data_IF_709198217496
#
_entry.id   IF_709198217496
#
_cell.length_a   1.000
_cell.length_b   1.000
_cell.length_c   1.000
_cell.angle_alpha   90.00
_cell.angle_beta   90.00
_cell.angle_gamma   90.00
#
_symmetry.space_group_name_H-M   'P 1'
#
loop_
_entity.id
_entity.type
_entity.pdbx_description
1 polymer ?
#
# COMPACT_ATOMS: atom_id res chain seq x y z
N UNK A 1 -13.03 -18.61 11.03
CA UNK A 1 -12.82 -17.71 11.35
C UNK A 1 -12.51 -17.30 12.76
N UNK A 2 -11.72 -16.14 12.81
CA UNK A 2 -10.95 -16.17 14.23
C UNK A 2 -11.43 -16.30 15.20
N UNK A 3 -12.68 -15.29 15.08
CA UNK A 3 -13.09 -15.45 16.14
C UNK A 3 -14.64 -16.53 16.05
N UNK A 4 -14.96 -17.23 15.73
CA UNK A 4 -15.63 -18.95 16.04
C UNK A 4 -16.93 -18.31 14.90
N UNK A 5 -17.34 -16.95 14.45
CA UNK A 5 -18.66 -16.77 13.81
C UNK A 5 -18.27 -16.91 12.61
N UNK A 6 -19.35 -17.66 11.84
CA UNK A 6 -19.44 -17.45 10.26
C UNK A 6 -19.29 -16.31 9.79
N UNK A 7 -18.53 -15.42 8.54
CA UNK A 7 -19.01 -14.54 8.32
C UNK A 7 -17.70 -13.80 8.63
N UNK A 8 -16.91 -13.44 9.58
CA UNK A 8 -16.03 -12.62 10.17
C UNK A 8 -14.22 -12.94 10.10
N UNK A 9 -14.12 -12.18 9.40
CA UNK A 9 -12.34 -12.25 9.19
C UNK A 9 -11.70 -11.42 10.01
N UNK A 10 -10.83 -11.26 10.65
CA UNK A 10 -9.90 -10.01 11.26
C UNK A 10 -8.41 -10.65 10.73
N UNK A 11 -7.97 -9.70 10.51
CA UNK A 11 -6.22 -9.99 10.32
C UNK A 11 -5.48 -8.59 10.05
N UNK A 12 -4.04 -8.86 10.76
CA UNK A 12 -3.27 -7.75 10.71
C UNK A 12 -2.00 -8.32 10.19
N UNK A 13 -1.03 -7.52 9.62
CA UNK A 13 0.18 -7.33 9.20
C UNK A 13 1.34 -6.39 9.45
N UNK A 14 2.77 -6.55 9.69
CA UNK A 14 3.42 -5.85 9.82
C UNK A 14 4.25 -6.04 8.72
N UNK A 15 4.77 -5.01 8.72
CA UNK A 15 5.89 -4.85 7.50
C UNK A 15 7.15 -4.12 8.09
N UNK A 16 8.30 -4.25 7.29
CA UNK A 16 9.20 -3.52 7.83
C UNK A 16 9.81 -2.83 8.78
N UNK A 17 9.30 -4.34 9.98
CA UNK A 17 9.56 -3.88 11.06
C UNK A 17 11.15 -4.71 11.32
N UNK A 18 12.14 -3.97 12.08
CA UNK A 18 13.68 -4.10 12.45
C UNK A 18 14.17 -2.97 12.85
N UNK A 19 15.46 -3.33 13.48
CA UNK A 19 16.47 -2.28 13.76
C UNK A 19 16.77 -1.26 12.62
N UNK A 20 16.98 -0.26 13.43
CA UNK A 20 17.43 1.02 12.27
C UNK A 20 18.46 0.60 11.51
N UNK A 21 18.12 1.02 9.61
CA UNK A 21 19.83 0.93 9.01
C UNK A 21 20.74 2.22 9.13
N UNK A 22 21.82 1.43 9.09
CA UNK A 22 23.31 2.85 8.71
C UNK A 22 23.67 2.64 7.61
N UNK A 23 24.26 3.54 6.39
CA UNK A 23 25.14 3.24 5.90
C UNK A 23 26.93 3.09 6.25
N UNK A 24 27.56 2.41 6.29
CA UNK A 24 28.53 1.87 6.37
C UNK A 24 29.54 1.74 5.20
N UNK A 25 30.66 1.66 4.83
CA UNK A 25 31.92 1.17 3.87
C UNK A 25 32.77 2.41 3.44
N UNK A 26 33.83 2.20 2.45
CA UNK A 26 34.72 3.17 1.91
C UNK A 26 34.43 3.98 1.24
N UNK A 27 33.22 3.99 0.66
CA UNK A 27 32.66 5.01 -0.09
C UNK A 27 32.08 5.93 0.78
N UNK A 28 31.56 6.06 1.93
CA UNK A 28 31.84 7.33 3.09
C UNK A 28 32.95 8.20 3.15
N UNK A 29 34.29 7.52 2.63
CA UNK A 29 35.42 7.78 3.00
C UNK A 29 35.26 9.21 1.89
N UNK A 30 35.95 10.33 2.64
CA UNK A 30 36.61 12.59 1.90
C UNK A 30 37.81 12.05 2.14
N UNK A 31 38.52 12.38 1.41
CA UNK A 31 40.02 13.14 1.61
C UNK A 31 39.85 14.86 1.06
N UNK A 32 40.43 14.90 2.38
CA UNK A 32 41.11 16.70 2.94
C UNK A 32 42.01 16.64 2.70
N UNK A 33 42.11 17.55 1.34
CA UNK A 33 43.26 18.33 1.48
C UNK A 33 43.50 19.59 1.86
N UNK A 34 44.67 19.51 2.91
CA UNK A 34 44.65 21.21 3.61
C UNK A 34 44.81 21.98 3.05
N UNK A 35 44.24 23.40 3.49
CA UNK A 35 44.72 24.75 2.61
C UNK A 35 45.71 25.09 2.80
N UNK A 36 46.68 25.19 3.71
CA UNK A 36 47.92 25.21 4.17
C UNK A 36 48.97 24.07 3.85
N UNK A 37 49.60 24.05 2.35
CA UNK A 37 49.96 23.13 1.46
C UNK A 37 51.32 22.04 2.64
N UNK A 38 51.53 22.06 3.83
CA UNK A 38 52.98 21.86 4.90
C UNK A 38 52.04 20.57 5.43
N UNK A 39 50.51 20.14 4.89
CA UNK A 39 49.83 19.16 6.11
C UNK A 39 49.45 17.82 5.28
N UNK A 40 49.90 16.53 5.69
CA UNK A 40 49.27 15.66 4.80
C UNK A 40 47.85 15.57 4.36
N UNK A 41 47.98 14.78 3.31
CA UNK A 41 46.18 14.49 2.97
C UNK A 41 45.54 13.81 4.04
N UNK A 42 44.52 14.00 5.00
CA UNK A 42 44.19 13.35 5.57
C UNK A 42 42.82 12.32 4.75
N UNK A 43 42.43 11.23 5.62
CA UNK A 43 41.60 10.42 4.91
C UNK A 43 40.30 10.25 6.42
N UNK A 44 39.17 11.00 6.04
CA UNK A 44 37.86 10.95 7.01
C UNK A 44 37.20 10.18 6.39
N UNK A 45 36.23 9.27 7.25
CA UNK A 45 35.32 8.65 7.28
C UNK A 45 34.08 9.24 7.94
N UNK A 46 33.14 9.58 6.88
CA UNK A 46 31.79 10.24 7.22
C UNK A 46 31.05 9.03 7.98
N UNK A 47 30.36 9.33 9.35
CA UNK A 47 29.86 8.07 9.94
C UNK A 47 28.25 8.78 9.98
N UNK A 48 27.32 7.77 8.94
CA UNK A 48 26.56 7.85 8.55
C UNK A 48 25.16 8.61 9.60
N UNK A 49 24.23 8.62 9.71
CA UNK A 49 23.10 8.81 10.76
C UNK A 49 22.38 7.48 10.00
N UNK A 50 22.04 7.39 11.23
CA UNK A 50 21.07 5.71 11.07
C UNK A 50 19.52 6.24 10.63
N UNK A 51 19.26 6.00 10.59
CA UNK A 51 17.47 5.91 9.57
C UNK A 51 16.90 4.49 10.13
N UNK A 52 15.18 4.97 10.42
CA UNK A 52 14.45 4.09 10.78
C UNK A 52 13.38 3.04 9.81
N UNK A 53 13.37 1.87 9.77
CA UNK A 53 12.65 1.68 8.60
C UNK A 53 11.33 2.19 8.32
N UNK A 54 10.79 2.16 7.34
CA UNK A 54 9.32 2.67 6.41
C UNK A 54 8.55 1.55 6.96
N UNK A 55 8.10 2.08 8.46
CA UNK A 55 7.16 0.62 9.06
C UNK A 55 6.05 1.30 8.85
N UNK A 56 5.17 -0.14 8.61
CA UNK A 56 3.63 -0.09 8.22
C UNK A 56 2.82 -0.85 8.75
N UNK A 57 1.96 -0.56 9.57
CA UNK A 57 1.26 -1.70 10.38
C UNK A 57 -0.53 -1.88 9.51
N UNK A 58 -0.32 -3.04 8.83
CA UNK A 58 -1.98 -2.76 8.71
C UNK A 58 -2.96 -3.53 9.19
N UNK A 59 -4.42 -3.06 9.70
CA UNK A 59 -5.73 -4.18 10.25
C UNK A 59 -6.52 -4.07 9.45
N UNK A 60 -7.14 -5.11 9.30
CA UNK A 60 -8.13 -5.42 8.21
C UNK A 60 -9.09 -6.43 9.38
N UNK A 61 -10.42 -5.53 8.47
CA UNK A 61 -11.62 -6.79 9.12
C UNK A 61 -12.70 -7.11 7.71
N UNK A 62 -13.05 -8.10 7.90
CA UNK A 62 -14.03 -8.46 6.91
C UNK A 62 -15.37 -9.24 7.13
N UNK A 63 -16.65 -8.69 6.69
CA UNK A 63 -17.68 -9.68 7.54
C UNK A 63 -18.86 -9.93 5.98
N UNK A 64 -18.55 -11.55 5.49
CA UNK A 64 -19.06 -11.56 4.63
C UNK A 64 -21.21 -11.85 5.24
N UNK A 65 -21.76 -11.79 4.55
CA UNK A 65 -23.24 -11.46 4.65
C UNK A 65 -24.17 -11.64 3.53
N UNK A 66 -25.13 -12.46 3.24
CA UNK A 66 -25.61 -12.76 2.46
C UNK A 66 -25.13 -12.65 0.57
N UNK A 67 -23.98 -13.26 0.87
CA UNK A 67 -23.00 -13.35 -0.93
C UNK A 67 -22.43 -11.88 -0.54
N UNK A 68 -22.44 -10.97 0.35
CA UNK A 68 -22.41 -9.28 -0.07
C UNK A 68 -20.61 -9.41 0.88
N UNK A 69 -19.62 -9.25 1.02
CA UNK A 69 -18.15 -8.85 1.64
C UNK A 69 -18.68 -7.10 1.83
N UNK A 70 -18.41 -7.04 3.20
CA UNK A 70 -18.00 -5.92 3.71
C UNK A 70 -16.30 -5.66 4.23
N UNK A 71 -15.49 -4.97 3.74
CA UNK A 71 -14.52 -4.86 4.52
C UNK A 71 -14.09 -3.53 4.65
N UNK A 72 -13.15 -3.49 6.23
CA UNK A 72 -12.87 -2.11 6.71
C UNK A 72 -10.63 -2.37 6.86
N UNK A 73 -10.23 -1.56 6.38
CA UNK A 73 -8.66 -1.97 6.36
C UNK A 73 -8.06 -0.32 7.01
N UNK A 74 -7.78 -0.59 8.38
CA UNK A 74 -6.34 0.88 8.29
C UNK A 74 -5.63 0.58 8.35
N UNK A 75 -4.10 1.26 7.90
CA UNK A 75 -3.47 1.00 7.42
C UNK A 75 -2.47 2.37 8.35
N UNK A 76 -1.73 2.43 8.91
CA UNK A 76 -0.61 2.97 9.43
C UNK A 76 0.89 3.03 9.15
N UNK A 77 1.37 4.25 8.52
CA UNK A 77 2.67 4.69 7.66
C UNK A 77 3.58 5.68 8.58
N UNK A 78 4.58 5.14 9.07
CA UNK A 78 5.67 5.15 9.98
C UNK A 78 6.10 6.85 9.07
N UNK A 79 6.28 6.70 7.79
CA UNK A 79 6.99 7.78 6.73
C UNK A 79 5.58 8.95 5.92
N UNK A 80 4.00 8.48 6.23
CA UNK A 80 2.92 8.96 5.27
C UNK A 80 1.88 8.86 6.38
N UNK A 81 1.00 9.39 5.56
CA UNK A 81 -0.14 9.99 6.40
C UNK A 81 -0.94 8.13 6.81
N UNK A 82 -1.76 8.27 7.48
CA UNK A 82 -2.36 7.07 7.67
C UNK A 82 -3.57 6.81 6.64
N UNK A 83 -4.28 5.50 6.69
CA UNK A 83 -5.40 5.53 5.40
C UNK A 83 -5.89 4.36 5.69
N UNK A 84 -7.26 4.70 5.84
CA UNK A 84 -8.67 4.24 5.94
C UNK A 84 -9.25 3.61 4.78
N UNK A 85 -9.44 2.72 4.66
CA UNK A 85 -9.90 1.53 3.26
C UNK A 85 -11.32 0.79 3.63
N UNK A 86 -12.49 1.81 2.92
CA UNK A 86 -13.67 0.91 3.16
C UNK A 86 -14.05 0.02 1.71
N UNK A 87 -14.55 -1.16 2.02
CA UNK A 87 -15.11 -2.05 0.73
C UNK A 87 -16.18 -2.81 0.81
N UNK A 88 -17.19 -2.81 -0.42
CA UNK A 88 -17.86 -3.70 -0.29
C UNK A 88 -17.93 -4.42 -1.74
N UNK A 89 -17.87 -5.90 -1.53
CA UNK A 89 -18.25 -6.83 -2.82
C UNK A 89 -19.45 -7.55 -2.65
N UNK A 90 -19.83 -8.13 -4.15
CA UNK A 90 -20.56 -9.04 -4.08
C UNK A 90 -20.76 -9.63 -4.96
N UNK A 91 -21.23 -11.39 -4.86
CA UNK A 91 -21.03 -12.52 -5.42
C UNK A 91 -21.97 -12.46 -6.26
N UNK A 92 -21.95 -12.63 -7.56
CA UNK A 92 -22.76 -13.03 -8.47
C UNK A 92 -22.76 -14.64 -8.58
N UNK A 93 -23.40 -15.46 -8.42
CA UNK A 93 -23.54 -17.03 -8.53
C UNK A 93 -23.06 -17.18 -9.66
N UNK A 94 -22.15 -18.03 -10.18
CA UNK A 94 -21.50 -18.80 -11.33
C UNK A 94 -21.53 -17.09 -12.41
N UNK A 95 -21.55 -16.19 -12.33
CA UNK A 95 -21.10 -15.43 -13.18
C UNK A 95 -19.98 -14.47 -12.91
N UNK A 96 -19.36 -14.35 -11.74
CA UNK A 96 -18.23 -13.56 -11.02
C UNK A 96 -18.86 -12.61 -10.08
N UNK A 97 -18.17 -11.58 -9.81
CA UNK A 97 -18.53 -10.50 -8.79
C UNK A 97 -17.67 -9.29 -8.89
N UNK A 98 -18.65 -7.91 -8.18
CA UNK A 98 -18.66 -6.71 -8.39
C UNK A 98 -18.49 -6.31 -6.88
N UNK A 99 -17.35 -4.94 -7.29
CA UNK A 99 -17.04 -4.45 -5.73
C UNK A 99 -16.49 -2.88 -6.14
N UNK A 100 -17.06 -2.41 -5.05
CA UNK A 100 -16.67 -0.88 -4.97
C UNK A 100 -15.78 -0.78 -3.54
N UNK A 101 -14.79 0.03 -4.19
CA UNK A 101 -13.67 -0.02 -2.52
C UNK A 101 -13.70 2.46 -2.32
N UNK A 102 -13.44 2.36 -1.01
CA UNK A 102 -13.15 4.20 -1.03
C UNK A 102 -11.83 4.18 -0.79
N UNK A 103 -11.33 4.66 -0.04
CA UNK A 103 -10.05 5.22 0.30
C UNK A 103 -9.94 6.41 0.87
N UNK A 104 -9.59 6.76 1.50
CA UNK A 104 -9.54 8.13 2.94
C UNK A 104 -8.39 8.15 3.56
N UNK A 105 -7.17 8.96 3.59
CA UNK A 105 -6.03 9.37 4.48
C UNK A 105 -5.87 10.19 5.29
N UNK A 106 -5.28 10.09 6.25
CA UNK A 106 -5.36 11.12 7.19
C UNK A 106 -4.47 12.68 6.79
N UNK A 107 -5.08 13.41 7.24
CA UNK A 107 -4.59 14.76 6.99
C UNK A 107 -3.51 15.14 7.79
N UNK A 108 -2.36 14.96 7.11
CA UNK A 108 -1.30 15.76 8.07
C UNK A 108 -1.66 16.78 8.74
N UNK A 109 -2.11 17.25 10.05
CA UNK A 109 -1.91 18.68 11.00
C UNK A 109 -1.14 19.42 10.63
N UNK A 110 0.60 19.03 10.58
CA UNK A 110 1.45 20.16 10.45
C UNK A 110 1.25 20.63 8.39
N UNK A 111 0.54 20.27 7.73
CA UNK A 111 0.83 21.52 6.42
C UNK A 111 -0.11 22.75 7.03
N UNK A 112 0.11 23.73 6.47
CA UNK A 112 -0.19 25.21 5.99
C UNK A 112 -1.42 24.72 5.35
N UNK A 113 -2.62 25.35 5.87
CA UNK A 113 -3.68 25.64 4.70
C UNK A 113 -3.46 25.90 3.06
N UNK A 114 -2.59 26.17 3.09
CA UNK A 114 -2.01 26.65 1.34
C UNK A 114 -1.66 25.69 0.76
N UNK A 115 -1.28 24.44 1.09
CA UNK A 115 -0.71 22.91 0.32
C UNK A 115 -1.73 22.51 -0.47
N UNK A 116 -2.65 22.29 -1.46
CA UNK A 116 -3.30 21.80 -1.70
C UNK A 116 -2.24 20.12 -2.53
N UNK A 117 -1.21 20.47 -2.19
CA UNK A 117 -0.43 19.56 -2.82
C UNK A 117 0.15 18.04 -2.09
N UNK A 118 -0.56 17.75 -0.73
CA UNK A 118 -0.74 16.65 0.10
C UNK A 118 -2.17 15.62 -0.14
N UNK A 119 -2.80 16.06 -1.11
CA UNK A 119 -4.15 14.80 -1.15
C UNK A 119 -3.36 13.88 -1.89
N UNK A 120 -3.28 12.71 -1.07
CA UNK A 120 -3.50 11.44 -1.65
C UNK A 120 -3.70 11.02 -2.86
N UNK A 121 -2.94 11.25 -3.99
CA UNK A 121 -3.87 10.96 -4.98
C UNK A 121 -4.79 9.43 -5.87
N UNK A 122 -4.94 8.66 -4.76
CA UNK A 122 -5.33 6.85 -4.29
C UNK A 122 -6.23 7.59 -3.66
N UNK A 123 -6.54 8.46 -2.82
CA UNK A 123 -7.88 8.96 -2.08
C UNK A 123 -9.11 8.96 -2.95
N UNK A 124 -10.49 8.30 -2.76
CA UNK A 124 -11.46 8.29 -3.55
C UNK A 124 -11.83 7.22 -3.97
N UNK A 125 -12.96 6.95 -4.72
CA UNK A 125 -13.58 5.44 -5.08
C UNK A 125 -13.18 5.11 -6.42
N UNK A 126 -12.81 3.63 -5.76
CA UNK A 126 -12.54 1.98 -6.64
C UNK A 126 -13.81 1.18 -6.97
N UNK A 127 -13.20 0.83 -8.37
CA UNK A 127 -14.48 -0.52 -8.74
C UNK A 127 -13.88 -0.82 -9.22
N UNK A 128 -14.18 -2.37 -9.28
CA UNK A 128 -13.84 -3.98 -9.50
C UNK A 128 -14.72 -4.63 -9.94
N UNK A 129 -14.62 -5.40 -11.35
CA UNK A 129 -15.58 -6.56 -11.64
C UNK A 129 -14.28 -7.79 -11.66
N UNK A 130 -14.91 -8.57 -11.52
CA UNK A 130 -14.52 -10.19 -11.77
C UNK A 130 -15.25 -10.95 -12.55
N UNK A 131 -15.22 -11.59 -13.47
CA UNK A 131 -15.98 -12.43 -14.39
C UNK A 131 -15.38 -13.83 -14.84
N UNK A 132 -16.25 -14.55 -14.44
CA UNK A 132 -15.97 -16.13 -14.67
C UNK A 132 -16.28 -16.81 -15.81
N UNK A 133 -15.55 -16.79 -16.43
CA UNK A 133 -15.43 -17.76 -17.52
C UNK A 133 -15.68 -19.07 -17.90
N UNK A 134 -15.34 -19.67 -17.02
CA UNK A 134 -15.79 -21.03 -16.77
C UNK A 134 -16.31 -21.90 -17.52
N UNK A 135 -17.73 -21.13 -17.53
CA UNK A 135 -18.98 -21.89 -18.13
C UNK A 135 -18.99 -21.70 -19.32
N UNK A 136 -17.90 -20.93 -20.02
CA UNK A 136 -17.93 -20.80 -21.93
C UNK A 136 -16.69 -20.74 -22.36
N UNK A 137 -15.60 -21.31 -21.52
CA UNK A 137 -14.11 -21.89 -22.02
C UNK A 137 -13.95 -23.30 -21.40
N UNK A 138 -14.69 -24.12 -20.24
CA UNK A 138 -14.44 -25.35 -20.37
C UNK A 138 -13.33 -25.53 -19.04
N UNK A 139 -12.53 -24.03 -18.73
CA UNK A 139 -11.56 -24.60 -17.47
C UNK A 139 -12.11 -23.31 -17.03
N UNK A 140 -11.33 -23.27 -15.60
CA UNK A 140 -11.41 -22.29 -14.64
C UNK A 140 -10.77 -21.08 -14.72
N UNK A 141 -11.24 -20.20 -15.59
CA UNK A 141 -10.59 -19.11 -16.46
C UNK A 141 -11.42 -17.71 -15.50
N UNK A 142 -11.09 -16.62 -15.14
CA UNK A 142 -12.06 -15.29 -14.57
C UNK A 142 -10.90 -14.20 -14.92
N UNK A 143 -11.71 -13.27 -15.72
CA UNK A 143 -11.27 -12.26 -16.11
C UNK A 143 -11.44 -10.85 -15.18
N UNK A 144 -10.25 -10.34 -14.72
CA UNK A 144 -10.60 -9.24 -13.69
C UNK A 144 -10.22 -7.71 -14.21
N UNK A 145 -11.26 -7.29 -14.03
CA UNK A 145 -11.00 -5.31 -14.50
C UNK A 145 -10.54 -4.57 -13.03
N UNK A 146 -10.21 -3.50 -12.63
CA UNK A 146 -10.43 -2.53 -11.71
C UNK A 146 -9.79 -1.61 -12.34
N UNK A 147 -10.61 -0.12 -11.58
CA UNK A 147 -10.24 1.21 -11.66
C UNK A 147 -10.31 1.87 -10.70
N UNK A 148 -9.31 2.64 -10.68
CA UNK A 148 -8.87 3.78 -9.68
C UNK A 148 -8.88 4.84 -10.72
N UNK A 149 -9.72 6.15 -10.08
CA UNK A 149 -8.95 7.58 -10.16
C UNK A 149 -8.22 7.87 -9.10
N UNK A 150 -7.08 8.52 -9.68
CA UNK A 150 -6.13 9.38 -9.26
C UNK A 150 -5.96 10.69 -9.72
N UNK A 151 -7.37 11.58 -8.99
CA UNK A 151 -7.41 12.67 -9.35
C UNK A 151 -6.64 13.30 -10.45
N UNK A 152 -5.96 14.63 -10.68
CA UNK A 152 -5.21 15.09 -11.55
C UNK A 152 -4.20 13.89 -12.18
N UNK A 153 -3.78 12.92 -11.66
CA UNK A 153 -2.60 11.94 -12.39
C UNK A 153 -3.76 11.25 -13.19
N UNK A 154 -4.99 11.14 -13.54
CA UNK A 154 -6.10 10.65 -14.45
C UNK A 154 -6.47 9.19 -13.74
N UNK A 155 -6.37 8.17 -14.18
CA UNK A 155 -7.63 6.77 -13.66
C UNK A 155 -6.49 5.54 -14.24
N UNK A 156 -5.77 5.22 -13.21
CA UNK A 156 -5.07 3.72 -12.90
C UNK A 156 -6.12 2.40 -13.37
N UNK A 157 -6.13 1.74 -14.43
CA UNK A 157 -6.49 0.53 -14.33
C UNK A 157 -6.07 -0.67 -15.10
N UNK A 158 -6.48 -1.53 -14.04
CA UNK A 158 -5.81 -3.09 -14.04
C UNK A 158 -6.83 -3.93 -14.95
N UNK A 159 -6.28 -4.96 -15.68
CA UNK A 159 -6.64 -6.04 -16.35
C UNK A 159 -5.60 -7.34 -15.80
N UNK A 160 -6.25 -8.45 -15.17
CA UNK A 160 -5.72 -9.38 -14.85
C UNK A 160 -6.67 -10.50 -15.29
N UNK A 161 -5.90 -11.67 -15.58
CA UNK A 161 -6.43 -13.01 -15.98
C UNK A 161 -5.98 -14.16 -15.13
N UNK A 162 -6.96 -14.77 -14.45
CA UNK A 162 -6.59 -15.78 -13.45
C UNK A 162 -6.81 -16.91 -13.87
N UNK A 163 -6.20 -18.22 -14.11
CA UNK A 163 -6.38 -19.68 -14.53
C UNK A 163 -5.91 -20.36 -13.26
N UNK A 164 -6.73 -20.96 -12.99
CA UNK A 164 -6.86 -23.21 -12.20
C UNK A 164 -6.66 -23.76 -12.71
N UNK A 165 -5.87 -24.69 -12.21
CA UNK A 165 -5.48 -26.05 -12.99
C UNK A 165 -5.83 -26.97 -12.31
#
# INVERSE_FOLDING_TARGET
GLLGREGLDVGFAMKNFGSPMKYDGEGLGVMASPVDGDRPVEYYKLDAAAFDLPFVFDMGMSYNIAGADIGVTYTSNYYSTDELKLSVGYALEGLGSVGVGMQSSAKSQEIDDTDDWYTNPADGVSFGVSIDMSRFVGMNLSVDYSMLPMGDFGTNSVVALRVAF
#
